data_IF_217928708077
#
_entry.id   IF_217928708077
#
_cell.length_a   1.000
_cell.length_b   1.000
_cell.length_c   1.000
_cell.angle_alpha   90.00
_cell.angle_beta   90.00
_cell.angle_gamma   90.00
#
_symmetry.space_group_name_H-M   'P 1'
#
loop_
_entity.id
_entity.type
_entity.pdbx_description
1 polymer ?
#
# COMPACT_ATOMS: atom_id res chain seq x y z
N UNK A 1 7.75 -10.76 26.16
CA UNK A 1 6.39 -10.27 26.30
C UNK A 1 6.10 -11.14 27.63
N UNK A 2 4.90 -10.24 28.47
CA UNK A 2 4.44 -10.66 29.52
C UNK A 2 3.38 -11.04 28.85
N UNK A 3 1.98 -10.72 27.89
CA UNK A 3 0.83 -11.34 27.71
C UNK A 3 0.44 -10.71 26.46
N UNK A 4 0.18 -11.67 25.63
CA UNK A 4 -0.70 -11.15 24.34
C UNK A 4 -1.75 -12.47 24.05
N UNK A 5 -2.66 -11.38 23.26
CA UNK A 5 -4.10 -11.83 22.63
C UNK A 5 -4.18 -11.42 21.50
N UNK A 6 -5.12 -12.33 20.45
CA UNK A 6 -5.60 -11.57 19.34
C UNK A 6 -7.14 -11.64 19.07
N UNK A 7 -7.71 -10.78 18.77
CA UNK A 7 -9.21 -10.80 18.21
C UNK A 7 -9.28 -11.81 17.61
N UNK A 8 -10.68 -12.28 17.93
CA UNK A 8 -11.29 -13.54 17.38
C UNK A 8 -12.10 -13.06 15.94
N UNK A 9 -11.51 -13.28 14.25
CA UNK A 9 -12.65 -12.21 12.98
C UNK A 9 -13.77 -12.97 13.90
N UNK A 10 -15.01 -12.02 13.56
CA UNK A 10 -16.65 -11.99 13.40
C UNK A 10 -16.82 -13.20 14.29
N UNK A 11 -16.53 -13.15 15.43
CA UNK A 11 -17.37 -13.46 16.59
C UNK A 11 -17.76 -12.62 17.83
N UNK A 12 -18.50 -12.90 18.29
CA UNK A 12 -18.89 -11.93 19.74
C UNK A 12 -18.89 -12.04 20.76
N UNK A 13 -19.01 -10.88 21.71
CA UNK A 13 -18.58 -10.44 22.85
C UNK A 13 -18.25 -11.22 23.95
N UNK A 14 -18.98 -12.25 24.54
CA UNK A 14 -18.57 -13.63 24.88
C UNK A 14 -17.63 -14.53 24.28
N UNK A 15 -17.65 -14.33 23.70
CA UNK A 15 -16.16 -15.66 22.60
C UNK A 15 -14.98 -14.68 22.82
N UNK A 16 -15.17 -13.50 22.71
CA UNK A 16 -13.86 -12.52 22.61
C UNK A 16 -13.14 -12.83 23.91
N UNK A 17 -14.13 -12.26 25.02
CA UNK A 17 -14.19 -12.24 26.20
C UNK A 17 -13.29 -13.60 27.06
N UNK A 18 -13.60 -14.84 26.73
CA UNK A 18 -13.77 -16.36 26.65
C UNK A 18 -12.25 -16.43 26.38
N UNK A 19 -11.98 -16.30 25.03
CA UNK A 19 -10.47 -15.91 24.33
C UNK A 19 -9.73 -15.22 24.86
N UNK A 20 -9.77 -14.49 25.49
CA UNK A 20 -8.79 -13.73 26.27
C UNK A 20 -8.43 -13.97 28.03
N UNK A 21 -9.61 -14.45 28.00
CA UNK A 21 -9.66 -15.30 29.39
C UNK A 21 -8.48 -16.34 29.66
N UNK A 22 -9.27 -16.85 28.31
CA UNK A 22 -8.18 -17.94 27.84
C UNK A 22 -6.32 -18.12 28.31
N UNK A 23 -6.05 -16.96 27.06
CA UNK A 23 -4.97 -16.47 27.05
C UNK A 23 -4.23 -15.87 28.25
N UNK A 24 -5.30 -15.61 29.53
CA UNK A 24 -4.77 -14.84 30.94
C UNK A 24 -4.11 -16.27 31.67
N UNK A 25 -5.10 -17.43 31.50
CA UNK A 25 -5.12 -18.16 31.97
C UNK A 25 -3.38 -18.99 31.77
N UNK A 26 -3.66 -19.20 30.26
CA UNK A 26 -2.22 -20.29 29.98
C UNK A 26 -0.74 -19.03 30.34
N UNK A 27 -1.01 -18.06 29.88
CA UNK A 27 -0.13 -16.86 30.35
C UNK A 27 0.37 -16.88 31.85
N UNK A 28 0.20 -17.26 32.71
CA UNK A 28 0.32 -17.85 34.27
C UNK A 28 -0.89 -17.02 35.15
N UNK A 29 -1.84 -16.36 34.77
CA UNK A 29 -2.73 -16.18 36.05
C UNK A 29 -3.65 -17.26 36.58
N UNK A 30 -2.90 -17.56 37.60
CA UNK A 30 -3.96 -18.19 38.93
C UNK A 30 -5.26 -17.73 38.45
N UNK A 31 -5.94 -19.12 38.37
CA UNK A 31 -7.45 -19.92 37.91
C UNK A 31 -8.11 -18.65 39.26
N UNK A 32 -8.99 -17.97 38.68
CA UNK A 32 -9.90 -17.04 39.54
C UNK A 32 -11.01 -18.23 40.36
N UNK A 33 -12.09 -17.49 41.08
CA UNK A 33 -13.00 -18.55 41.39
C UNK A 33 -14.45 -18.54 40.25
N UNK A 34 -14.41 -17.02 39.59
CA UNK A 34 -15.10 -17.20 38.57
C UNK A 34 -14.45 -16.64 36.95
N UNK A 35 -15.06 -16.87 36.01
CA UNK A 35 -15.13 -16.46 34.76
C UNK A 35 -15.21 -14.77 34.56
N UNK A 36 -14.66 -13.94 33.93
CA UNK A 36 -15.19 -12.43 33.34
C UNK A 36 -16.47 -12.34 32.58
N UNK A 37 -17.35 -11.42 32.66
CA UNK A 37 -18.52 -11.38 32.39
C UNK A 37 -18.66 -10.51 31.28
N UNK A 38 -17.53 -9.01 31.44
CA UNK A 38 -17.29 -8.27 31.06
C UNK A 38 -15.60 -7.93 30.85
N UNK A 39 -15.19 -6.67 30.15
CA UNK A 39 -14.10 -6.37 29.63
C UNK A 39 -13.71 -5.84 30.84
N UNK A 40 -14.63 -4.52 31.81
CA UNK A 40 -13.57 -4.23 32.85
C UNK A 40 -13.08 -5.52 33.54
N UNK A 41 -13.93 -6.18 34.05
CA UNK A 41 -13.24 -7.47 34.79
C UNK A 41 -12.01 -8.25 34.49
N UNK A 42 -12.36 -8.06 32.56
CA UNK A 42 -10.71 -9.10 31.75
C UNK A 42 -9.57 -8.28 32.12
N UNK A 43 -9.63 -7.17 32.16
CA UNK A 43 -8.77 -6.04 32.19
C UNK A 43 -8.31 -5.82 33.79
N UNK A 44 -9.25 -6.50 34.91
CA UNK A 44 -8.83 -6.83 36.24
C UNK A 44 -8.08 -8.02 36.15
N UNK A 45 -8.10 -8.64 35.97
CA UNK A 45 -7.76 -9.41 35.64
C UNK A 45 -6.12 -9.60 35.12
N UNK A 46 -6.06 -9.00 34.39
CA UNK A 46 -4.76 -8.28 33.34
C UNK A 46 -4.27 -7.84 34.42
N UNK A 47 -4.30 -6.29 35.06
CA UNK A 47 -3.96 -6.24 35.75
C UNK A 47 -3.07 -7.05 37.45
N UNK A 48 -4.26 -7.78 37.34
CA UNK A 48 -3.57 -8.88 38.49
C UNK A 48 -2.31 -9.87 38.05
N UNK A 49 -2.04 -10.13 36.75
CA UNK A 49 -1.01 -10.95 36.20
C UNK A 49 0.27 -9.86 36.29
N UNK A 50 -0.06 -8.45 35.95
CA UNK A 50 0.75 -7.40 35.42
C UNK A 50 1.87 -7.42 37.00
N UNK A 51 0.73 -7.08 37.91
CA UNK A 51 1.12 -6.86 39.71
C UNK A 51 1.80 -8.17 40.02
N UNK A 52 1.68 -9.62 39.78
CA UNK A 52 2.46 -11.15 39.87
C UNK A 52 4.11 -10.81 38.76
N UNK A 53 3.73 -10.21 37.96
CA UNK A 53 5.73 -10.28 37.02
C UNK A 53 6.44 -9.34 37.93
N UNK A 54 7.57 -9.92 38.28
CA UNK A 54 8.66 -9.81 38.06
C UNK A 54 9.52 -8.77 37.29
N UNK A 55 9.42 -8.94 36.68
CA UNK A 55 9.96 -8.33 35.04
C UNK A 55 9.79 -7.06 35.25
N UNK A 56 11.08 -6.33 34.68
CA UNK A 56 11.49 -5.10 34.69
C UNK A 56 10.65 -4.40 33.80
N UNK A 57 10.49 -4.64 32.53
CA UNK A 57 9.63 -4.17 31.45
C UNK A 57 8.37 -5.31 30.94
N UNK A 58 6.86 -5.09 31.22
CA UNK A 58 5.98 -5.59 30.85
C UNK A 58 5.20 -5.07 29.64
N UNK A 59 5.71 -5.84 28.66
CA UNK A 59 4.85 -5.70 27.27
C UNK A 59 3.96 -6.59 27.38
N UNK A 60 2.97 -5.76 27.35
CA UNK A 60 1.28 -6.88 26.93
C UNK A 60 1.04 -6.01 25.55
N UNK A 61 0.42 -7.37 24.31
CA UNK A 61 0.24 -7.55 22.87
C UNK A 61 -0.98 -7.58 22.76
N UNK A 62 -1.71 -6.59 22.20
CA UNK A 62 -3.63 -7.17 22.30
C UNK A 62 -3.54 -6.25 20.89
N UNK A 63 -3.32 -7.79 19.83
CA UNK A 63 -3.53 -8.06 18.21
C UNK A 63 -4.83 -8.19 17.75
N UNK A 64 -5.22 -7.19 16.47
CA UNK A 64 -6.60 -7.72 15.79
C UNK A 64 -7.83 -6.98 16.54
N UNK A 65 -6.82 -5.92 17.48
CA UNK A 65 -7.88 -5.20 17.94
C UNK A 65 -9.44 -4.54 17.76
N UNK A 66 -9.47 -4.27 16.45
CA UNK A 66 -10.78 -4.22 16.00
C UNK A 66 -11.68 -5.29 15.90
N UNK A 67 -11.34 -6.68 15.85
CA UNK A 67 -12.34 -7.30 16.56
C UNK A 67 -12.93 -7.74 17.86
N UNK A 68 -12.35 -7.31 18.69
CA UNK A 68 -12.42 -7.13 20.05
C UNK A 68 -13.73 -6.33 20.47
N UNK A 69 -13.53 -5.08 19.43
CA UNK A 69 -14.94 -4.14 19.49
C UNK A 69 -16.43 -4.63 18.58
N UNK A 70 -16.90 -5.52 19.44
CA UNK A 70 -18.60 -6.04 18.96
C UNK A 70 -18.79 -4.76 19.30
N UNK A 71 -20.59 -5.35 18.54
CA UNK A 71 -21.08 -4.13 19.01
C UNK A 71 -22.16 -4.00 20.14
N UNK A 72 -21.91 -2.56 21.30
CA UNK A 72 -22.14 -2.55 22.57
C UNK A 72 -21.56 -3.04 23.01
N UNK A 73 -20.19 -3.87 23.00
CA UNK A 73 -19.53 -4.62 24.39
C UNK A 73 -18.74 -3.77 25.02
N UNK A 74 -18.55 -2.46 25.02
CA UNK A 74 -18.07 -1.60 26.00
C UNK A 74 -16.36 -1.49 25.68
N UNK A 75 -15.80 -2.69 25.37
CA UNK A 75 -14.37 -2.85 25.32
C UNK A 75 -13.43 -1.49 24.96
N UNK A 76 -13.92 -0.80 24.30
CA UNK A 76 -13.03 0.46 24.15
C UNK A 76 -12.89 1.26 25.45
N UNK A 77 -13.81 1.80 26.30
CA UNK A 77 -14.47 1.99 27.34
C UNK A 77 -13.29 1.35 28.36
N UNK A 78 -13.45 0.15 28.49
CA UNK A 78 -12.75 -0.56 29.45
C UNK A 78 -11.42 -0.70 29.42
N UNK A 79 -10.73 -0.41 27.90
CA UNK A 79 -9.52 -0.26 27.84
C UNK A 79 -8.95 1.17 27.92
N UNK A 80 -10.18 2.07 27.91
CA UNK A 80 -9.90 3.19 27.96
C UNK A 80 -9.43 3.70 29.65
N UNK A 81 -10.40 2.83 30.52
CA UNK A 81 -10.37 2.71 32.07
C UNK A 81 -9.11 2.21 32.57
N UNK A 82 -8.44 1.01 31.68
CA UNK A 82 -7.35 0.42 31.83
C UNK A 82 -5.92 1.23 32.20
N UNK A 83 -6.31 2.08 30.66
CA UNK A 83 -5.01 2.44 30.68
C UNK A 83 -5.32 3.72 31.30
N UNK A 84 -5.89 4.62 31.43
CA UNK A 84 -5.93 6.24 32.25
C UNK A 84 -6.56 5.79 33.62
N UNK A 85 -6.65 4.87 34.14
CA UNK A 85 -6.74 4.49 35.56
C UNK A 85 -5.55 4.39 36.68
N UNK A 86 -4.90 3.35 36.00
CA UNK A 86 -3.72 2.51 36.13
C UNK A 86 -2.60 2.36 35.52
N UNK A 87 -2.51 1.93 34.44
CA UNK A 87 -1.11 1.53 33.43
C UNK A 87 -0.91 2.67 33.10
N UNK A 88 -0.96 3.72 32.71
CA UNK A 88 -0.37 5.16 32.10
C UNK A 88 0.24 5.55 33.40
N UNK A 89 0.28 5.68 34.61
CA UNK A 89 1.19 5.69 35.85
C UNK A 89 2.24 5.29 36.33
N UNK A 90 2.36 3.70 35.64
CA UNK A 90 3.60 3.08 35.53
C UNK A 90 4.65 3.49 34.18
N UNK A 91 5.79 3.14 34.59
CA UNK A 91 6.80 3.52 33.60
C UNK A 91 7.40 1.63 32.90
N UNK A 92 6.84 0.99 33.52
CA UNK A 92 7.56 -0.57 33.04
C UNK A 92 6.27 -1.32 32.33
N UNK A 93 5.01 -0.18 32.03
CA UNK A 93 4.36 -1.25 30.75
C UNK A 93 4.34 -0.50 29.84
N UNK A 94 4.75 -1.24 28.74
CA UNK A 94 4.74 -0.89 27.28
C UNK A 94 3.27 -1.73 26.62
N UNK A 95 2.00 -1.14 26.11
CA UNK A 95 1.06 -1.41 25.99
C UNK A 95 1.00 -1.09 23.96
N UNK A 96 1.17 -2.38 23.44
CA UNK A 96 0.76 -2.03 21.98
C UNK A 96 -0.41 -2.95 21.37
N UNK A 97 -0.59 -1.64 20.47
CA UNK A 97 -2.14 -2.07 19.78
C UNK A 97 -1.65 -2.37 18.48
N UNK A 98 -2.40 -3.47 17.87
CA UNK A 98 -2.35 -3.63 16.31
C UNK A 98 -3.88 -4.11 15.44
N UNK A 99 -4.01 -3.75 14.75
CA UNK A 99 -4.88 -4.18 14.00
C UNK A 99 -5.41 -3.45 12.44
N UNK A 100 -5.37 -4.60 11.57
CA UNK A 100 -5.65 -4.87 9.89
C UNK A 100 -6.47 -3.68 9.73
N UNK A 101 -7.80 -3.50 10.36
CA UNK A 101 -8.85 -2.04 9.92
C UNK A 101 -8.26 -1.01 10.33
N UNK A 102 -7.30 -0.53 9.07
CA UNK A 102 -6.97 0.78 9.26
C UNK A 102 -7.93 1.92 9.54
N UNK A 103 -9.23 1.96 9.56
CA UNK A 103 -10.07 2.89 9.84
C UNK A 103 -10.42 2.70 10.86
N UNK A 104 -10.92 1.69 11.64
CA UNK A 104 -10.87 1.48 13.11
C UNK A 104 -10.46 2.28 14.01
N UNK A 105 -8.83 1.92 13.69
CA UNK A 105 -7.61 2.17 14.06
C UNK A 105 -7.64 3.60 14.44
N UNK A 106 -8.02 4.53 13.16
CA UNK A 106 -8.11 5.90 12.76
C UNK A 106 -9.09 6.53 13.68
N UNK A 107 -9.82 6.00 13.75
CA UNK A 107 -11.41 6.37 13.80
C UNK A 107 -11.50 6.48 15.80
N UNK A 108 -11.37 4.81 16.13
CA UNK A 108 -11.05 4.74 17.25
C UNK A 108 -10.31 5.75 18.20
N UNK A 109 -8.70 5.10 18.30
CA UNK A 109 -7.66 5.15 18.75
C UNK A 109 -7.04 6.75 18.25
N UNK A 110 -6.68 6.57 17.12
CA UNK A 110 -6.14 8.16 16.77
C UNK A 110 -6.75 9.25 16.45
N UNK A 111 -8.21 9.29 15.69
CA UNK A 111 -8.74 10.63 15.85
C UNK A 111 -9.94 10.68 16.97
N UNK A 112 -10.09 9.55 17.97
CA UNK A 112 -11.11 9.65 18.73
C UNK A 112 -10.87 11.23 19.92
N UNK A 113 -12.03 11.65 20.12
CA UNK A 113 -11.84 12.97 21.23
C UNK A 113 -12.16 12.19 22.30
N UNK A 114 -12.18 10.76 22.71
CA UNK A 114 -12.02 10.53 23.86
C UNK A 114 -11.06 10.46 25.03
N UNK A 115 -11.41 9.08 25.75
CA UNK A 115 -10.01 9.07 26.96
C UNK A 115 -8.84 8.54 26.37
N UNK A 116 -8.71 7.90 24.89
CA UNK A 116 -7.36 7.71 24.68
C UNK A 116 -6.78 8.56 23.52
N UNK A 117 -7.35 10.60 23.52
CA UNK A 117 -6.75 11.00 22.75
C UNK A 117 -5.29 11.34 23.59
N UNK A 118 -4.52 11.66 22.83
CA UNK A 118 -3.28 12.11 23.15
C UNK A 118 -2.46 11.30 23.93
N UNK A 119 -2.79 9.59 23.99
CA UNK A 119 -2.20 8.77 24.74
C UNK A 119 -1.30 7.85 24.09
N UNK A 120 -1.22 7.84 22.80
CA UNK A 120 -0.16 7.39 22.05
C UNK A 120 1.16 7.68 21.62
N UNK A 121 1.98 7.12 22.36
CA UNK A 121 3.47 7.94 22.32
C UNK A 121 4.08 7.08 21.00
N UNK A 122 3.89 6.64 19.88
CA UNK A 122 4.24 6.30 18.96
C UNK A 122 3.24 5.67 18.33
N UNK A 123 2.79 6.06 17.01
CA UNK A 123 1.71 5.13 16.02
C UNK A 123 2.95 4.98 14.77
N UNK A 124 3.12 3.68 14.07
CA UNK A 124 3.86 2.78 13.28
C UNK A 124 2.70 2.05 12.41
N UNK A 125 2.85 2.51 10.80
CA UNK A 125 2.27 2.11 10.11
C UNK A 125 2.85 1.49 8.89
N UNK A 126 2.65 0.39 9.11
CA UNK A 126 3.73 -0.65 8.39
C UNK A 126 3.12 -0.54 7.00
N UNK A 127 4.64 -0.05 6.13
CA UNK A 127 4.52 -0.14 4.62
C UNK A 127 4.83 -1.81 3.91
N UNK A 128 4.02 -2.14 2.98
CA UNK A 128 4.14 -2.99 2.37
C UNK A 128 6.19 -2.72 1.90
N UNK A 129 6.86 -3.95 1.70
CA UNK A 129 8.80 -3.89 1.46
C UNK A 129 8.74 -3.30 0.69
N UNK A 130 9.71 -2.17 0.26
CA UNK A 130 10.29 -1.93 -0.50
C UNK A 130 10.97 -2.89 -1.76
N UNK A 131 11.49 -2.27 -2.87
CA UNK A 131 12.26 -3.30 -3.45
C UNK A 131 13.75 -3.71 -2.83
N UNK A 132 14.24 -2.68 -2.67
CA UNK A 132 15.44 -3.39 -1.20
C UNK A 132 15.17 -4.04 -0.42
N UNK A 133 14.03 -4.30 0.68
CA UNK A 133 14.00 -4.59 1.54
C UNK A 133 13.43 -6.08 1.13
N UNK A 134 12.56 -6.35 -0.36
CA UNK A 134 12.65 -7.52 -0.85
C UNK A 134 13.15 -8.24 -1.34
N UNK A 135 14.30 -7.55 -1.78
CA UNK A 135 15.81 -8.25 -2.26
C UNK A 135 16.11 -8.57 -1.01
N UNK A 136 16.50 -7.99 0.14
CA UNK A 136 16.87 -8.66 1.29
C UNK A 136 16.37 -9.90 1.58
N UNK A 137 15.08 -9.96 1.68
CA UNK A 137 14.12 -10.96 2.18
C UNK A 137 14.26 -12.00 0.77
N UNK A 138 14.35 -12.13 -0.38
CA UNK A 138 14.08 -13.12 -0.73
C UNK A 138 15.67 -13.69 -0.83
N UNK A 139 16.96 -13.09 -0.71
CA UNK A 139 18.14 -13.21 -0.61
C UNK A 139 18.15 -14.07 0.86
N UNK A 140 17.83 -13.63 1.83
CA UNK A 140 17.76 -14.67 3.49
C UNK A 140 17.11 -15.84 2.63
N UNK A 141 15.85 -16.08 1.98
CA UNK A 141 15.22 -17.43 1.48
C UNK A 141 15.90 -17.82 0.87
N UNK A 142 17.29 -17.34 0.19
CA UNK A 142 18.13 -18.13 -0.64
C UNK A 142 18.08 -18.10 -2.03
N UNK A 143 17.16 -17.12 -2.91
CA UNK A 143 16.93 -16.78 -4.12
C UNK A 143 17.89 -15.65 -4.61
N UNK A 144 18.32 -16.21 -5.83
CA UNK A 144 19.52 -15.22 -6.53
C UNK A 144 18.52 -14.87 -8.15
N UNK A 145 18.11 -13.67 -7.96
CA UNK A 145 17.16 -13.17 -8.68
C UNK A 145 17.79 -11.47 -9.42
N UNK A 146 17.84 -11.24 -10.57
CA UNK A 146 17.92 -9.83 -10.94
C UNK A 146 16.91 -8.80 -10.16
N UNK A 147 17.76 -8.01 -10.47
CA UNK A 147 16.49 -6.65 -10.36
C UNK A 147 15.51 -6.48 -11.21
N UNK A 148 15.26 -7.02 -12.46
CA UNK A 148 14.35 -7.15 -13.48
C UNK A 148 13.26 -8.12 -12.93
N UNK A 149 13.73 -9.34 -12.52
CA UNK A 149 12.98 -10.13 -12.16
C UNK A 149 12.21 -10.03 -10.57
N UNK A 150 12.69 -9.26 -10.03
CA UNK A 150 11.93 -8.87 -8.64
C UNK A 150 11.02 -7.62 -9.06
N UNK A 151 11.64 -6.95 -9.55
CA UNK A 151 10.60 -5.47 -9.96
C UNK A 151 9.32 -6.26 -10.69
N UNK A 152 9.21 -7.20 -11.43
CA UNK A 152 8.53 -8.20 -12.25
C UNK A 152 7.71 -8.78 -10.83
N UNK A 153 8.45 -9.65 -10.20
CA UNK A 153 7.67 -10.29 -8.68
C UNK A 153 6.55 -9.22 -7.89
N UNK A 154 7.42 -8.02 -7.16
CA UNK A 154 6.50 -6.64 -7.07
C UNK A 154 5.85 -6.03 -7.56
N UNK A 155 5.72 -6.26 -9.19
CA UNK A 155 4.53 -5.36 -9.17
C UNK A 155 3.21 -6.50 -9.82
N UNK A 156 3.87 -7.94 -9.58
CA UNK A 156 2.72 -8.85 -9.65
C UNK A 156 2.06 -9.26 -7.99
N UNK A 157 2.76 -8.66 -7.17
CA UNK A 157 2.42 -9.20 -6.07
C UNK A 157 2.58 -8.14 -5.02
N UNK A 158 3.33 -7.29 -4.80
CA UNK A 158 3.62 -6.25 -4.24
C UNK A 158 4.91 -6.39 -3.00
N UNK A 159 5.26 -5.09 -2.72
CA UNK A 159 6.30 -5.82 -1.31
C UNK A 159 5.79 -6.82 0.15
N UNK A 160 4.59 -7.34 -0.08
CA UNK A 160 3.78 -7.94 1.14
C UNK A 160 4.80 -9.10 1.30
N UNK A 161 5.64 -9.27 2.79
CA UNK A 161 6.01 -9.97 3.09
C UNK A 161 5.00 -11.56 3.18
N UNK A 162 4.15 -11.19 3.20
CA UNK A 162 3.68 -13.06 3.18
C UNK A 162 3.42 -13.38 2.50
N UNK A 163 3.12 -13.11 1.07
CA UNK A 163 3.28 -13.90 -0.09
C UNK A 163 4.63 -13.80 -0.49
N UNK A 164 5.66 -13.05 -0.26
CA UNK A 164 7.15 -13.12 -0.57
C UNK A 164 7.78 -14.45 0.12
N UNK A 165 7.07 -14.97 1.60
CA UNK A 165 6.90 -16.14 2.06
C UNK A 165 6.97 -17.09 1.43
N UNK A 166 5.81 -17.52 0.80
CA UNK A 166 5.35 -18.39 -0.40
C UNK A 166 6.20 -18.85 -1.09
N UNK A 167 7.31 -18.38 -1.50
CA UNK A 167 7.81 -18.47 -2.79
C UNK A 167 9.06 -19.67 -2.87
N UNK A 168 9.20 -20.79 -3.69
CA UNK A 168 10.11 -21.44 -3.89
C UNK A 168 11.46 -21.07 -3.93
N UNK A 169 12.65 -21.25 -3.35
CA UNK A 169 13.85 -20.55 -4.24
C UNK A 169 14.04 -21.68 -5.58
N UNK A 170 13.19 -22.91 -5.26
CA UNK A 170 14.23 -24.30 -6.00
C UNK A 170 13.28 -23.91 -7.59
N UNK A 171 12.58 -23.40 -7.45
CA UNK A 171 11.42 -22.60 -9.09
C UNK A 171 11.79 -21.50 -9.49
N UNK A 172 12.01 -21.31 -10.70
CA UNK A 172 11.85 -20.19 -11.99
C UNK A 172 10.86 -19.32 -10.93
N UNK A 173 10.90 -17.88 -11.12
CA UNK A 173 10.02 -16.61 -10.99
C UNK A 173 8.62 -17.16 -11.57
N UNK A 174 8.45 -17.46 -12.98
CA UNK A 174 7.58 -17.75 -13.55
C UNK A 174 6.63 -19.29 -12.86
N UNK A 175 7.68 -20.28 -12.67
CA UNK A 175 7.12 -21.11 -11.87
C UNK A 175 5.89 -20.82 -10.52
N UNK A 176 6.95 -20.21 -9.69
CA UNK A 176 6.25 -19.36 -8.98
C UNK A 176 5.18 -18.62 -9.05
N UNK A 177 4.98 -17.99 -9.98
CA UNK A 177 3.84 -17.25 -10.28
C UNK A 177 2.55 -17.95 -10.28
N UNK A 178 3.06 -19.03 -11.17
CA UNK A 178 2.18 -19.81 -11.99
C UNK A 178 1.13 -20.84 -11.16
N UNK A 179 2.38 -21.51 -9.61
CA UNK A 179 1.95 -22.42 -8.64
C UNK A 179 1.23 -21.73 -7.91
N UNK A 180 1.06 -20.46 -7.43
CA UNK A 180 0.65 -19.76 -6.48
C UNK A 180 -0.39 -19.16 -6.49
N UNK A 181 -0.97 -18.41 -8.24
CA UNK A 181 -1.74 -17.13 -8.60
C UNK A 181 -2.52 -18.49 -9.33
N UNK A 182 -2.16 -19.01 -10.71
CA UNK A 182 -2.86 -19.73 -11.18
C UNK A 182 -3.65 -20.91 -11.77
N UNK A 183 -2.30 -21.47 -10.60
CA UNK A 183 -3.24 -23.30 -10.50
C UNK A 183 -4.22 -22.75 -9.22
N UNK A 184 -5.71 -23.65 -9.80
CA UNK A 184 -6.89 -24.07 -8.82
C UNK A 184 -6.35 -24.02 -7.13
N UNK A 185 -5.49 -24.67 -6.40
CA UNK A 185 -5.09 -24.98 -5.68
C UNK A 185 -3.46 -24.03 -5.38
N UNK A 186 -3.05 -23.08 -5.76
CA UNK A 186 -2.73 -22.52 -5.37
C UNK A 186 -2.62 -21.30 -4.45
N UNK A 187 -1.66 -21.29 -3.43
CA UNK A 187 -1.92 -20.73 -1.99
C UNK A 187 -2.28 -19.46 -2.24
N UNK A 188 -2.21 -18.92 -3.48
CA UNK A 188 -2.75 -16.80 -3.82
C UNK A 188 -3.68 -16.91 -4.54
N UNK A 189 -4.57 -18.12 -5.34
CA UNK A 189 -5.28 -18.14 -6.22
C UNK A 189 -6.55 -17.63 -5.99
N UNK A 190 -7.30 -18.04 -4.56
CA UNK A 190 -8.52 -16.87 -4.11
C UNK A 190 -8.43 -16.23 -2.92
N UNK A 191 -6.36 -15.43 -3.44
CA UNK A 191 -6.23 -14.42 -2.25
C UNK A 191 -7.44 -12.94 -2.37
N UNK A 192 -7.45 -12.71 -3.62
CA UNK A 192 -8.30 -11.53 -4.12
C UNK A 192 -9.73 -11.51 -3.01
N UNK A 193 -9.95 -12.62 -3.22
CA UNK A 193 -11.58 -12.26 -2.62
C UNK A 193 -11.46 -12.36 -1.11
N UNK A 194 -10.41 -13.63 -0.37
CA UNK A 194 -9.87 -13.89 1.10
C UNK A 194 -9.64 -12.41 1.81
N UNK A 195 -8.84 -11.56 0.84
CA UNK A 195 -7.65 -10.62 1.25
C UNK A 195 -9.22 -8.80 1.39
N UNK A 196 -9.63 -9.13 0.65
CA UNK A 196 -11.07 -7.97 0.86
C UNK A 196 -12.10 -8.84 1.71
N UNK A 197 -12.41 -10.13 2.10
CA UNK A 197 -13.68 -9.89 2.94
C UNK A 197 -12.88 -10.04 4.40
N UNK A 198 -11.75 -10.42 4.50
CA UNK A 198 -11.04 -10.26 5.93
C UNK A 198 -10.80 -8.96 6.38
N UNK A 199 -10.70 -7.58 5.44
CA UNK A 199 -10.91 -6.44 5.57
C UNK A 199 -11.98 -5.94 5.75
N UNK A 200 -12.59 -6.02 5.19
CA UNK A 200 -14.00 -5.07 4.74
C UNK A 200 -15.07 -5.77 4.95
N UNK A 201 -16.47 -5.56 6.06
CA UNK A 201 -17.39 -6.70 6.49
C UNK A 201 -18.59 -6.52 5.15
N UNK A 202 -18.42 -5.57 4.15
CA UNK A 202 -19.37 -5.30 3.00
C UNK A 202 -18.20 -5.64 1.79
N UNK A 203 -17.60 -6.73 1.56
CA UNK A 203 -16.37 -6.85 0.56
C UNK A 203 -16.66 -6.46 -0.50
N UNK A 204 -18.35 -6.98 -1.13
CA UNK A 204 -18.91 -6.62 -2.04
C UNK A 204 -18.81 -5.65 -3.32
N UNK A 205 -19.52 -4.65 -1.92
CA UNK A 205 -19.02 -3.39 -2.62
C UNK A 205 -17.24 -2.56 -2.74
N UNK A 206 -16.36 -3.07 -2.00
CA UNK A 206 -15.35 -2.72 -1.81
C UNK A 206 -14.74 -3.23 -3.89
N UNK A 207 -15.39 -4.48 -3.56
CA UNK A 207 -14.71 -4.89 -4.66
C UNK A 207 -15.00 -4.48 -6.25
N UNK A 208 -16.55 -4.09 -6.12
CA UNK A 208 -16.67 -3.33 -7.33
C UNK A 208 -16.15 -2.29 -7.35
N UNK A 209 -15.69 -1.35 -6.27
CA UNK A 209 -15.36 -0.45 -6.70
C UNK A 209 -13.70 -0.31 -7.32
N UNK A 210 -13.15 -0.85 -7.11
CA UNK A 210 -11.57 -1.55 -7.32
C UNK A 210 -12.01 -2.30 -8.63
N UNK A 211 -13.02 -2.85 -8.94
CA UNK A 211 -12.71 -3.30 -10.20
C UNK A 211 -13.15 -2.46 -10.83
N UNK A 212 -13.86 -1.33 -10.88
CA UNK A 212 -14.15 0.16 -11.98
C UNK A 212 -12.66 0.88 -12.16
N UNK A 213 -12.24 0.77 -10.47
CA UNK A 213 -11.25 1.73 -11.02
C UNK A 213 -9.76 0.62 -11.32
N UNK A 214 -9.64 -0.42 -12.00
CA UNK A 214 -9.05 -1.06 -12.60
C UNK A 214 -9.51 -0.95 -13.81
N UNK A 215 -10.34 -0.60 -14.64
CA UNK A 215 -10.51 -0.18 -15.98
C UNK A 215 -9.72 0.76 -16.72
N UNK A 216 -9.69 1.78 -15.34
CA UNK A 216 -9.42 2.96 -16.10
C UNK A 216 -7.86 3.32 -15.15
N UNK A 217 -6.71 3.48 -15.65
CA UNK A 217 -5.24 4.11 -15.55
C UNK A 217 -5.67 5.06 -15.05
N UNK A 218 -6.15 5.98 -15.56
CA UNK A 218 -5.68 7.92 -14.89
C UNK A 218 -6.70 7.94 -13.53
N UNK A 219 -7.51 6.78 -13.37
CA UNK A 219 -8.58 7.11 -12.09
C UNK A 219 -9.77 7.08 -12.38
N UNK A 220 -10.70 7.55 -11.63
CA UNK A 220 -11.96 7.79 -11.35
C UNK A 220 -12.37 8.78 -10.78
N UNK A 221 -13.36 9.66 -11.11
CA UNK A 221 -14.06 10.73 -10.21
C UNK A 221 -15.00 9.77 -9.30
N UNK A 222 -15.70 10.18 -8.46
CA UNK A 222 -16.47 9.99 -8.03
C UNK A 222 -17.64 9.44 -8.19
N UNK A 223 -18.13 10.57 -9.52
CA UNK A 223 -19.39 10.73 -10.27
C UNK A 223 -19.30 9.05 -11.33
N UNK A 224 -17.81 9.21 -11.82
CA UNK A 224 -17.99 7.83 -12.61
C UNK A 224 -17.80 6.56 -12.10
N UNK A 225 -17.21 6.07 -10.53
CA UNK A 225 -17.83 5.35 -9.72
C UNK A 225 -19.13 5.37 -9.92
N UNK A 226 -19.61 6.44 -9.23
CA UNK A 226 -21.15 5.84 -9.30
C UNK A 226 -21.68 5.42 -10.20
N UNK A 227 -22.00 5.51 -11.33
CA UNK A 227 -22.25 5.85 -12.72
C UNK A 227 -21.97 3.98 -13.35
N UNK A 228 -20.64 3.91 -12.85
CA UNK A 228 -20.04 1.97 -13.23
C UNK A 228 -20.64 1.17 -12.19
N UNK A 229 -20.38 1.48 -11.03
CA UNK A 229 -20.75 0.64 -10.30
C UNK A 229 -22.27 0.40 -9.86
N UNK A 230 -23.19 1.23 -10.08
CA UNK A 230 -24.28 0.90 -9.41
C UNK A 230 -24.55 1.15 -8.08
N UNK A 231 -23.42 1.76 -7.36
CA UNK A 231 -23.45 2.38 -5.65
C UNK A 231 -24.49 3.57 -5.52
N UNK A 232 -25.03 3.89 -4.69
CA UNK A 232 -26.05 4.88 -4.58
C UNK A 232 -24.86 6.17 -3.26
N UNK A 233 -24.73 7.40 -4.04
CA UNK A 233 -24.36 8.22 -3.68
C UNK A 233 -24.75 8.50 -2.28
N UNK A 234 -23.68 8.15 -0.67
CA UNK A 234 -23.96 8.21 0.78
C UNK A 234 -22.98 7.90 1.15
N UNK A 235 -22.87 7.99 2.60
CA UNK A 235 -22.00 7.66 3.85
C UNK A 235 -21.16 6.47 3.18
N UNK A 236 -22.01 4.95 2.87
CA UNK A 236 -21.56 4.03 2.43
C UNK A 236 -20.66 4.16 1.26
N UNK A 237 -20.90 4.61 0.13
CA UNK A 237 -19.71 5.01 -0.50
C UNK A 237 -18.53 5.98 0.13
N UNK A 238 -18.64 7.12 0.82
CA UNK A 238 -17.92 7.71 1.48
C UNK A 238 -16.61 7.24 2.09
N UNK A 239 -17.51 5.83 3.56
CA UNK A 239 -16.40 5.46 4.44
C UNK A 239 -15.64 4.29 3.32
N UNK A 240 -16.19 3.67 1.95
CA UNK A 240 -15.72 2.35 1.46
C UNK A 240 -14.42 3.46 0.50
N UNK A 241 -14.38 4.42 -0.04
CA UNK A 241 -13.46 4.92 -0.71
C UNK A 241 -12.13 5.93 0.53
N UNK A 242 -12.75 6.03 1.91
CA UNK A 242 -11.79 6.47 2.59
C UNK A 242 -11.16 4.94 3.05
N UNK A 243 -11.85 4.15 3.17
CA UNK A 243 -11.30 2.94 4.14
C UNK A 243 -10.12 2.34 2.94
N UNK A 244 -10.22 2.59 1.50
CA UNK A 244 -9.34 1.78 0.40
C UNK A 244 -8.67 2.61 0.62
N UNK A 245 -8.76 4.19 0.69
CA UNK A 245 -7.33 5.08 0.88
C UNK A 245 -6.41 4.71 1.67
N UNK A 246 -7.23 4.48 3.07
CA UNK A 246 -6.85 4.29 4.45
C UNK A 246 -5.49 2.89 4.47
N UNK A 247 -6.39 1.87 3.63
CA UNK A 247 -5.53 0.34 3.64
C UNK A 247 -4.64 0.42 2.18
N UNK A 248 -4.43 1.49 2.10
CA UNK A 248 -3.26 1.97 0.37
C UNK A 248 -3.73 0.97 -0.31
N UNK A 249 -4.91 0.56 -0.76
CA UNK A 249 -5.87 -0.12 -2.42
C UNK A 249 -5.80 1.58 -3.09
N UNK A 250 -6.02 2.48 -2.76
CA UNK A 250 -6.27 3.37 -3.76
C UNK A 250 -5.66 4.67 -3.14
N UNK A 251 -5.18 5.76 -4.44
CA UNK A 251 -4.93 7.49 -3.91
C UNK A 251 -5.99 7.82 -4.34
N UNK A 252 -5.85 9.25 -3.57
CA UNK A 252 -7.14 10.38 -4.28
C UNK A 252 -5.75 11.77 -4.50
N UNK A 253 -6.41 12.23 -6.12
CA UNK A 253 -5.55 13.17 -6.04
C UNK A 253 -6.24 14.23 -6.70
N UNK A 254 -5.94 15.09 -6.88
CA UNK A 254 -6.57 16.37 -7.98
C UNK A 254 -5.43 16.76 -8.92
N UNK A 255 -6.22 16.86 -10.05
CA UNK A 255 -5.18 17.62 -10.87
C UNK A 255 -4.51 18.74 -10.66
N UNK A 256 -3.14 18.93 -10.94
CA UNK A 256 -2.66 19.97 -10.94
C UNK A 256 -2.98 21.31 -11.38
N UNK A 257 -2.75 22.47 -9.96
CA UNK A 257 -3.67 23.90 -9.78
C UNK A 257 -5.14 23.63 -10.16
N UNK A 258 -5.80 22.28 -10.50
CA UNK A 258 -7.20 22.30 -10.04
C UNK A 258 -7.50 23.25 -9.57
N UNK A 259 -8.85 24.33 -10.24
CA UNK A 259 -9.74 25.35 -9.38
C UNK A 259 -10.12 24.69 -8.19
N UNK A 260 -10.82 24.91 -7.22
CA UNK A 260 -11.50 24.25 -5.98
C UNK A 260 -12.95 23.53 -6.33
N UNK A 261 -13.24 23.59 -7.76
CA UNK A 261 -14.45 22.67 -8.57
C UNK A 261 -13.71 21.77 -9.60
N UNK A 262 -12.44 21.23 -9.39
CA UNK A 262 -11.54 20.13 -10.06
C UNK A 262 -11.91 19.18 -9.24
N UNK A 263 -12.84 17.86 -10.14
CA UNK A 263 -12.87 17.18 -9.40
C UNK A 263 -11.76 15.80 -8.94
N UNK A 264 -12.12 14.88 -7.80
CA UNK A 264 -10.76 14.30 -6.72
C UNK A 264 -11.29 13.05 -8.28
N UNK A 265 -10.19 13.00 -8.23
CA UNK A 265 -9.80 11.27 -8.74
C UNK A 265 -9.08 9.92 -8.11
N UNK A 266 -10.32 8.99 -8.28
CA UNK A 266 -9.25 8.02 -7.36
C UNK A 266 -8.65 7.10 -8.52
N UNK A 267 -7.73 6.77 -7.95
CA UNK A 267 -6.65 5.63 -8.56
C UNK A 267 -6.45 4.15 -7.77
N UNK A 268 -6.53 3.21 -8.39
CA UNK A 268 -6.03 2.48 -7.90
C UNK A 268 -5.10 1.75 -7.99
N UNK A 269 -4.03 1.69 -6.72
CA UNK A 269 -2.43 1.57 -6.74
C UNK A 269 -2.03 0.27 -5.74
N UNK A 270 -3.33 -0.54 -5.32
CA UNK A 270 -2.46 -1.93 -5.42
C UNK A 270 -1.82 -2.85 -6.05
N UNK A 271 -0.63 -3.18 -5.95
CA UNK A 271 -0.21 -4.41 -7.25
C UNK A 271 -0.69 -5.38 -7.60
N UNK A 272 -1.16 -6.31 -6.67
CA UNK A 272 -1.82 -7.51 -6.26
C UNK A 272 -3.60 -7.06 -7.11
N UNK A 273 -3.74 -6.34 -7.03
CA UNK A 273 -5.45 -6.11 -7.59
C UNK A 273 -5.23 -6.07 -8.81
N UNK A 274 -4.32 -4.98 -9.29
CA UNK A 274 -4.48 -4.71 -10.69
C UNK A 274 -3.29 -6.01 -11.27
N UNK A 275 -2.76 -6.34 -10.68
CA UNK A 275 -2.45 -7.77 -11.11
C UNK A 275 -3.58 -8.96 -11.52
N UNK A 276 -4.43 -9.19 -10.45
CA UNK A 276 -5.76 -9.77 -10.43
C UNK A 276 -6.54 -9.31 -11.63
N UNK A 277 -7.09 -8.52 -11.69
CA UNK A 277 -7.88 -7.81 -12.94
C UNK A 277 -7.16 -7.87 -14.54
N UNK A 278 -5.80 -7.14 -14.15
CA UNK A 278 -5.20 -7.87 -15.71
C UNK A 278 -5.31 -9.03 -15.96
N UNK A 279 -4.69 -10.67 -14.96
CA UNK A 279 -4.59 -11.82 -15.61
C UNK A 279 -5.82 -12.75 -15.19
N UNK A 280 -5.69 -12.48 -13.66
CA UNK A 280 -6.96 -13.74 -13.45
C UNK A 280 -8.45 -13.75 -13.31
N UNK A 281 -8.56 -12.35 -13.14
CA UNK A 281 -10.48 -12.03 -13.18
C UNK A 281 -11.06 -12.60 -14.52
N UNK A 282 -10.47 -12.49 -15.26
CA UNK A 282 -10.66 -13.25 -16.89
C UNK A 282 -10.94 -14.58 -17.55
N UNK A 283 -10.19 -15.26 -16.22
CA UNK A 283 -10.17 -16.43 -16.82
C UNK A 283 -9.83 -17.21 -17.94
N UNK A 284 -8.97 -16.64 -18.97
CA UNK A 284 -8.91 -17.04 -20.42
C UNK A 284 -7.41 -17.78 -19.97
N UNK A 285 -6.42 -17.01 -18.78
CA UNK A 285 -4.84 -18.00 -19.03
C UNK A 285 -4.83 -18.82 -18.15
N UNK A 286 -4.52 -19.54 -18.16
CA UNK A 286 -4.24 -21.23 -17.48
C UNK A 286 -2.50 -20.96 -16.94
N UNK A 287 -2.07 -20.31 -17.25
CA UNK A 287 -0.36 -20.03 -17.01
C UNK A 287 0.14 -18.61 -17.22
N UNK A 288 0.92 -18.56 -15.95
CA UNK A 288 1.74 -17.23 -16.12
C UNK A 288 2.61 -17.16 -17.18
N UNK A 289 3.07 -17.90 -18.25
CA UNK A 289 4.29 -18.26 -19.04
C UNK A 289 3.73 -18.12 -20.36
N UNK A 290 2.72 -18.14 -20.57
CA UNK A 290 1.60 -17.49 -22.10
C UNK A 290 1.71 -16.43 -21.86
N UNK A 291 2.11 -15.52 -21.23
CA UNK A 291 1.74 -13.67 -20.96
C UNK A 291 3.61 -13.13 -21.40
N UNK A 292 4.31 -14.11 -20.62
CA UNK A 292 5.45 -13.54 -20.88
C UNK A 292 6.23 -12.95 -22.45
N UNK A 293 6.68 -11.78 -22.77
CA UNK A 293 6.79 -11.48 -24.08
C UNK A 293 5.67 -11.16 -24.77
N UNK A 294 4.52 -10.98 -24.78
CA UNK A 294 3.30 -10.53 -25.29
C UNK A 294 3.19 -9.24 -25.63
N UNK A 295 2.62 -8.09 -26.15
CA UNK A 295 2.07 -7.13 -26.22
C UNK A 295 1.26 -7.08 -24.51
N UNK A 296 0.65 -7.84 -24.36
CA UNK A 296 -0.60 -7.55 -23.04
C UNK A 296 0.24 -7.59 -21.58
N UNK A 297 1.85 -8.29 -21.45
CA UNK A 297 2.35 -8.42 -20.66
C UNK A 297 3.54 -6.87 -20.77
N UNK A 298 4.20 -6.64 -22.02
CA UNK A 298 4.34 -5.57 -21.80
C UNK A 298 3.56 -4.04 -21.91
N UNK A 299 2.63 -4.22 -22.06
CA UNK A 299 1.51 -3.11 -21.56
C UNK A 299 0.87 -3.11 -19.98
N UNK A 300 0.91 -4.25 -19.72
CA UNK A 300 0.78 -4.36 -17.82
C UNK A 300 2.31 -3.93 -17.48
N UNK A 301 3.23 -4.19 -17.97
CA UNK A 301 4.51 -4.20 -17.21
C UNK A 301 4.83 -2.23 -17.13
N UNK A 302 4.54 -1.71 -18.33
CA UNK A 302 4.77 -0.06 -18.60
C UNK A 302 4.06 0.65 -17.66
N UNK A 303 2.76 0.17 -17.55
CA UNK A 303 1.76 0.75 -16.58
C UNK A 303 2.38 0.55 -14.93
N UNK A 304 2.48 -0.69 -14.61
CA UNK A 304 3.08 -1.11 -13.21
C UNK A 304 4.13 -0.45 -12.71
N UNK A 305 5.18 -0.17 -14.11
CA UNK A 305 6.45 -0.03 -13.30
C UNK A 305 6.08 1.86 -13.30
N UNK A 306 5.76 2.43 -14.04
CA UNK A 306 5.27 3.96 -13.81
C UNK A 306 4.85 4.09 -11.70
N UNK A 307 4.13 2.72 -11.53
CA UNK A 307 3.50 2.87 -10.15
C UNK A 307 4.26 2.94 -9.03
N UNK A 308 5.46 1.57 -9.87
CA UNK A 308 6.68 0.61 -8.87
C UNK A 308 7.70 2.32 -8.28
N UNK A 309 7.88 3.45 -10.34
CA UNK A 309 8.38 4.14 -9.52
C UNK A 309 8.18 5.34 -8.71
N UNK A 310 6.61 5.53 -8.94
CA UNK A 310 6.13 6.62 -7.93
C UNK A 310 6.16 6.62 -6.62
N UNK A 311 6.11 4.80 -6.26
CA UNK A 311 6.26 4.13 -4.97
C UNK A 311 8.00 4.43 -4.15
N UNK A 312 8.98 4.31 -5.30
CA UNK A 312 9.95 4.49 -5.09
C UNK A 312 11.00 6.03 -5.49
N UNK A 313 9.70 7.10 -5.40
CA UNK A 313 10.42 8.87 -5.52
C UNK A 313 11.42 8.81 -4.89
N UNK A 314 11.52 8.29 -3.48
CA UNK A 314 12.48 9.29 -2.85
C UNK A 314 13.96 8.31 -3.32
N UNK A 315 14.21 7.33 -4.03
CA UNK A 315 15.44 6.48 -4.48
C UNK A 315 15.56 7.76 -5.83
N UNK A 316 14.40 7.78 -6.76
CA UNK A 316 14.90 8.71 -7.84
C UNK A 316 15.83 9.97 -7.28
N UNK A 317 14.76 10.95 -6.70
CA UNK A 317 15.45 11.87 -6.35
C UNK A 317 16.93 12.07 -5.10
N UNK A 318 16.92 10.52 -4.84
CA UNK A 318 18.44 10.44 -4.30
C UNK A 318 19.41 10.59 -5.30
N UNK A 319 19.66 9.40 -6.29
CA UNK A 319 19.85 9.48 -7.91
C UNK A 319 20.22 10.58 -8.18
N UNK A 320 19.28 11.45 -8.48
CA UNK A 320 19.13 12.91 -8.74
C UNK A 320 19.97 13.69 -8.31
N UNK A 321 20.22 13.70 -6.63
CA UNK A 321 20.72 14.22 -5.91
C UNK A 321 20.41 15.80 -5.20
N UNK A 322 18.73 14.93 -5.11
CA UNK A 322 17.58 16.23 -4.85
C UNK A 322 17.40 16.22 -3.49
N UNK A 323 17.98 14.84 -2.49
CA UNK A 323 17.17 14.38 -1.54
C UNK A 323 16.75 15.59 0.09
N UNK A 324 17.81 16.32 0.00
CA UNK A 324 18.23 17.79 0.40
C UNK A 324 17.10 18.82 0.05
N UNK A 325 16.64 19.21 -0.90
CA UNK A 325 15.74 20.17 -1.42
C UNK A 325 14.46 20.14 -1.73
N UNK A 326 13.55 20.81 -0.70
CA UNK A 326 11.80 20.85 -1.18
C UNK A 326 11.08 20.51 -2.38
N UNK A 327 10.85 19.40 -2.32
CA UNK A 327 10.13 19.31 -3.76
C UNK A 327 8.71 18.89 -3.51
N UNK A 328 8.02 19.15 -4.52
CA UNK A 328 6.30 18.76 -4.60
C UNK A 328 6.35 17.98 -5.92
N UNK A 329 5.87 16.54 -5.84
CA UNK A 329 6.15 15.78 -6.75
C UNK A 329 4.33 15.16 -7.28
N UNK A 330 4.04 15.18 -8.93
CA UNK A 330 2.77 14.99 -9.17
C UNK A 330 2.35 14.53 -10.31
N UNK A 331 1.66 13.97 -11.29
CA UNK A 331 1.39 13.75 -12.55
C UNK A 331 0.66 14.70 -12.93
N UNK A 332 1.02 14.85 -14.69
CA UNK A 332 0.60 16.19 -15.10
C UNK A 332 -0.12 15.64 -16.45
N UNK A 333 -1.43 16.22 -16.90
CA UNK A 333 -1.64 15.74 -17.79
C UNK A 333 -2.96 16.85 -18.40
N UNK A 334 -2.65 17.02 -19.71
CA UNK A 334 -3.36 17.90 -20.40
C UNK A 334 -4.36 17.17 -21.66
N UNK A 335 -5.65 17.68 -21.67
CA UNK A 335 -6.57 16.64 -22.49
C UNK A 335 -6.49 18.05 -23.81
N UNK A 336 -6.29 18.19 -24.72
CA UNK A 336 -6.38 19.42 -25.64
C UNK A 336 -7.03 18.94 -27.11
N UNK A 337 -8.09 19.20 -28.00
CA UNK A 337 -9.00 18.64 -29.02
C UNK A 337 -7.41 17.94 -29.69
N UNK A 338 -7.17 16.32 -29.94
CA UNK A 338 -6.06 16.15 -30.57
C UNK A 338 -4.74 16.12 -30.18
N UNK A 339 -4.40 16.47 -29.45
CA UNK A 339 -3.75 17.06 -28.79
C UNK A 339 -2.75 16.94 -27.20
N UNK A 340 -3.23 15.81 -26.77
CA UNK A 340 -2.83 15.81 -25.58
C UNK A 340 -1.75 15.28 -24.41
N UNK A 341 -1.60 15.67 -23.68
CA UNK A 341 0.31 15.30 -23.33
C UNK A 341 -0.36 14.49 -21.64
N UNK A 342 1.16 13.53 -21.74
CA UNK A 342 1.01 13.00 -20.11
C UNK A 342 2.33 12.88 -19.77
N UNK A 343 2.46 13.12 -18.63
CA UNK A 343 3.79 13.35 -17.90
C UNK A 343 3.89 12.62 -16.94
N UNK A 344 4.63 11.64 -16.70
CA UNK A 344 4.52 10.59 -15.30
C UNK A 344 4.49 10.34 -14.11
N UNK A 345 5.32 11.43 -14.00
CA UNK A 345 5.94 12.30 -12.57
C UNK A 345 6.45 13.79 -12.83
N UNK A 346 6.28 14.57 -12.29
CA UNK A 346 6.53 15.78 -12.39
C UNK A 346 7.35 15.81 -10.57
N UNK A 347 8.70 16.46 -10.91
CA UNK A 347 9.19 16.87 -9.36
C UNK A 347 9.46 18.60 -9.31
N UNK A 348 8.95 19.01 -9.19
CA UNK A 348 9.09 20.59 -8.89
C UNK A 348 9.79 20.80 -7.89
N UNK A 349 11.00 21.30 -8.32
CA UNK A 349 12.06 21.92 -6.89
C UNK A 349 12.04 23.52 -6.09
N UNK A 350 12.36 23.28 -5.22
CA UNK A 350 12.62 24.43 -4.57
C UNK A 350 13.41 25.61 -5.25
N UNK A 351 14.97 24.64 -5.81
CA UNK A 351 15.96 25.24 -6.34
C UNK A 351 15.66 25.97 -8.18
N UNK A 352 14.49 26.02 -8.20
CA UNK A 352 13.80 26.32 -9.64
C UNK A 352 14.14 25.83 -10.61
N UNK A 353 14.14 24.48 -10.53
CA UNK A 353 14.40 23.79 -11.01
C UNK A 353 13.26 22.43 -11.24
N UNK A 354 12.73 21.86 -12.77
CA UNK A 354 11.56 21.46 -12.79
C UNK A 354 11.99 19.66 -13.20
N UNK A 355 12.21 18.84 -12.95
CA UNK A 355 11.88 17.46 -13.39
C UNK A 355 10.90 16.34 -13.83
N UNK A 356 11.05 16.74 -15.14
CA UNK A 356 9.60 15.87 -15.88
C UNK A 356 9.94 14.47 -16.26
N UNK A 357 9.99 13.61 -15.62
CA UNK A 357 9.96 11.86 -15.67
C UNK A 357 8.88 11.09 -16.24
N UNK A 358 9.70 10.40 -17.50
CA UNK A 358 8.77 9.34 -18.50
C UNK A 358 9.63 8.12 -17.98
N UNK A 359 8.71 7.40 -17.47
CA UNK A 359 9.04 5.72 -17.34
C UNK A 359 9.18 4.58 -18.39
N UNK A 360 10.11 4.07 -18.55
CA UNK A 360 10.12 3.00 -19.60
C UNK A 360 10.65 1.65 -18.95
N UNK A 361 9.91 0.86 -19.04
CA UNK A 361 9.81 -1.02 -18.76
C UNK A 361 10.07 -1.62 -19.85
N UNK A 362 11.71 -1.95 -19.76
CA UNK A 362 12.04 -2.54 -21.08
C UNK A 362 13.15 -3.54 -20.69
N UNK A 363 13.08 -4.29 -21.49
CA UNK A 363 14.52 -5.84 -21.68
C UNK A 363 15.51 -5.37 -22.44
N UNK A 364 15.97 -4.37 -22.53
CA UNK A 364 17.37 -3.68 -22.76
C UNK A 364 16.98 -2.17 -22.93
N UNK A 365 18.68 -1.46 -22.94
CA UNK A 365 18.85 -0.34 -23.19
C UNK A 365 17.47 0.51 -23.95
N UNK A 366 16.64 1.50 -23.53
CA UNK A 366 15.83 2.33 -24.30
C UNK A 366 16.15 2.93 -25.05
N UNK A 367 15.94 2.70 -26.53
CA UNK A 367 16.15 3.82 -27.67
C UNK A 367 15.14 4.97 -28.24
N UNK A 368 15.99 5.66 -27.78
CA UNK A 368 14.86 7.13 -28.30
C UNK A 368 15.12 7.16 -29.58
N UNK A 369 13.81 7.50 -30.67
CA UNK A 369 13.74 7.23 -31.86
C UNK A 369 13.66 8.82 -31.99
N UNK A 370 13.62 9.22 -33.28
CA UNK A 370 13.15 10.46 -33.98
C UNK A 370 11.79 10.90 -33.46
N UNK A 371 10.45 9.90 -34.11
CA UNK A 371 9.80 10.07 -33.73
C UNK A 371 8.98 10.67 -32.24
N UNK A 372 9.48 9.62 -30.76
CA UNK A 372 9.73 9.87 -29.58
C UNK A 372 10.44 11.01 -29.16
N UNK A 373 11.57 11.57 -29.79
CA UNK A 373 12.54 12.78 -29.52
C UNK A 373 11.20 13.89 -29.55
N UNK A 374 11.00 13.80 -31.26
CA UNK A 374 9.84 15.06 -31.24
C UNK A 374 8.31 14.42 -30.51
N UNK A 375 8.37 13.73 -29.74
CA UNK A 375 6.82 13.48 -28.34
C UNK A 375 7.56 14.19 -27.55
N UNK A 376 8.82 13.86 -26.62
CA UNK A 376 9.26 14.50 -25.87
C UNK A 376 9.15 16.06 -25.37
N UNK A 377 9.58 16.54 -26.95
CA UNK A 377 9.91 17.90 -27.26
C UNK A 377 8.44 18.56 -27.39
N UNK A 378 7.30 17.91 -27.82
CA UNK A 378 5.92 18.26 -27.43
C UNK A 378 5.37 18.65 -26.44
N UNK A 379 5.42 17.28 -25.67
CA UNK A 379 5.82 17.01 -24.30
C UNK A 379 5.93 18.38 -23.12
N UNK A 380 7.44 18.31 -23.27
CA UNK A 380 7.64 19.65 -22.95
C UNK A 380 7.36 21.16 -22.96
N UNK A 381 7.07 21.32 -24.58
CA UNK A 381 6.59 22.91 -24.22
C UNK A 381 5.17 23.03 -23.90
N UNK A 382 4.24 21.71 -24.42
CA UNK A 382 2.97 21.49 -23.88
C UNK A 382 2.79 21.78 -22.21
N UNK A 383 3.62 21.43 -21.66
CA UNK A 383 4.01 21.33 -19.96
C UNK A 383 3.98 22.81 -19.54
N UNK A 384 5.11 23.50 -20.45
CA UNK A 384 5.91 25.00 -20.72
C UNK A 384 4.38 25.82 -20.49
N UNK A 385 3.79 25.60 -21.51
CA UNK A 385 2.50 26.81 -21.95
C UNK A 385 1.67 26.89 -21.37
N UNK A 386 0.95 25.71 -20.45
CA UNK A 386 -0.57 25.22 -20.09
C UNK A 386 0.01 25.57 -18.45
N UNK A 387 1.14 25.46 -18.03
CA UNK A 387 1.17 25.85 -17.03
C UNK A 387 1.73 27.10 -16.47
N UNK A 388 2.50 27.64 -17.62
CA UNK A 388 3.54 28.59 -17.06
C UNK A 388 4.49 29.37 -16.58
N UNK A 389 5.10 27.64 -16.42
CA UNK A 389 6.19 27.16 -15.76
C UNK A 389 7.18 28.27 -16.48
N UNK A 390 7.87 29.29 -15.48
CA UNK A 390 9.04 29.69 -15.52
C UNK A 390 10.15 29.08 -15.20
N UNK A 391 10.50 27.72 -14.79
CA UNK A 391 11.46 27.46 -13.61
C UNK A 391 12.55 26.41 -14.92
N UNK A 392 13.49 25.98 -14.97
CA UNK A 392 13.83 25.40 -15.66
C UNK A 392 13.36 23.82 -15.87
N UNK A 393 13.28 23.23 -17.02
CA UNK A 393 13.00 21.92 -17.56
C UNK A 393 13.91 21.00 -17.42
N UNK A 394 13.79 19.90 -16.62
CA UNK A 394 14.90 18.99 -16.70
C UNK A 394 13.73 17.37 -17.26
N UNK A 395 14.60 16.89 -18.50
CA UNK A 395 13.80 15.40 -18.96
C UNK A 395 14.86 14.72 -18.17
N UNK A 396 13.82 13.84 -17.45
CA UNK A 396 14.83 12.37 -16.65
C UNK A 396 13.88 11.21 -16.88
N UNK A 397 14.54 10.46 -17.90
CA UNK A 397 14.16 8.66 -17.81
C UNK A 397 14.15 8.11 -16.96
N UNK A 398 13.06 7.37 -16.58
CA UNK A 398 13.50 5.92 -15.41
C UNK A 398 13.53 5.10 -16.51
N UNK A 399 14.34 4.49 -16.06
CA UNK A 399 14.29 2.85 -17.53
C UNK A 399 14.87 1.34 -16.75
N UNK A 400 14.60 0.47 -16.62
CA UNK A 400 15.20 -0.96 -16.45
C UNK A 400 16.70 -1.07 -16.70
N UNK A 401 17.12 -0.41 -18.28
CA UNK A 401 18.35 -0.99 -18.39
C UNK A 401 19.33 0.65 -18.95
N UNK A 402 18.67 1.52 -18.35
CA UNK A 402 19.36 3.00 -18.72
C UNK A 402 18.95 3.04 -20.47
N UNK A 403 19.31 4.10 -21.13
CA UNK A 403 19.02 4.83 -22.43
C UNK A 403 19.94 4.73 -23.38
N UNK A 404 19.87 4.20 -24.46
CA UNK A 404 20.62 3.77 -25.40
C UNK A 404 21.37 4.83 -25.73
N UNK A 405 22.50 4.95 -26.03
CA UNK A 405 23.40 6.25 -26.81
C UNK A 405 23.25 6.64 -28.19
N UNK A 406 22.38 7.64 -28.77
CA UNK A 406 22.06 7.64 -30.25
C UNK A 406 22.24 9.06 -30.27
N UNK A 407 22.20 9.65 -31.49
CA UNK A 407 21.85 10.79 -32.23
C UNK A 407 20.51 12.06 -31.48
N UNK A 408 19.38 10.82 -30.92
CA UNK A 408 18.53 11.61 -30.56
C UNK A 408 18.66 11.52 -28.47
N UNK A 409 19.38 10.85 -28.15
CA UNK A 409 19.36 10.91 -26.21
C UNK A 409 19.86 12.25 -25.68
N UNK A 410 20.31 12.93 -26.50
CA UNK A 410 20.65 14.38 -26.46
C UNK A 410 19.82 14.95 -25.55
N UNK A 411 18.39 14.54 -25.46
CA UNK A 411 16.97 15.71 -24.92
C UNK A 411 17.29 15.34 -23.08
N UNK A 412 17.81 14.24 -23.04
CA UNK A 412 17.79 13.32 -21.49
C UNK A 412 18.89 14.23 -20.83
N UNK A 413 17.93 14.92 -20.23
CA UNK A 413 19.35 16.13 -18.98
C UNK A 413 19.34 14.84 -17.99
N UNK A 414 18.80 13.80 -17.27
CA UNK A 414 19.07 12.63 -16.06
C UNK A 414 18.80 11.47 -16.57
N UNK A 415 19.29 10.55 -15.84
CA UNK A 415 18.73 9.08 -15.97
C UNK A 415 18.84 8.17 -15.01
N UNK A 416 18.01 7.81 -14.86
CA UNK A 416 17.34 6.68 -13.29
C UNK A 416 17.13 5.40 -14.03
N UNK A 417 18.18 4.51 -13.01
CA UNK A 417 17.92 2.86 -13.63
C UNK A 417 16.71 2.33 -12.86
N UNK A 418 16.68 1.27 -13.03
CA UNK A 418 15.65 0.18 -12.21
C UNK A 418 16.92 0.02 -11.01
N UNK A 419 18.17 -0.27 -10.92
CA UNK A 419 18.80 -0.60 -9.96
C UNK A 419 19.00 0.33 -8.79
N UNK A 420 18.46 1.76 -9.52
CA UNK A 420 18.88 2.70 -8.41
C UNK A 420 17.91 2.94 -7.82
N UNK A 421 16.29 2.44 -7.91
CA UNK A 421 15.30 2.05 -7.47
C UNK A 421 15.55 0.82 -5.82
N UNK A 422 16.80 0.54 -6.06
CA UNK A 422 16.76 -0.87 -4.96
C UNK A 422 17.61 -0.11 -4.17
N UNK A 423 18.08 0.96 -3.77
CA UNK A 423 19.09 1.65 -3.04
C UNK A 423 18.05 1.81 -1.52
N UNK A 424 18.67 1.72 -0.62
CA UNK A 424 18.00 1.76 0.87
C UNK A 424 17.58 3.30 1.26
N UNK A 425 16.51 3.20 2.15
CA UNK A 425 15.65 4.28 2.18
C UNK A 425 16.70 5.08 3.26
N UNK A 426 16.75 6.04 3.18
CA UNK A 426 18.11 6.67 4.05
C UNK A 426 17.63 7.53 5.40
#
# INVERSE_FOLDING_TARGET
>A
MLFQTSGLANEGTDRQIKSFYEDLLDQGLPTPSDAPHDWIEVFMLLRSLVRQSSAERKVILLDELPWMDTARSGFVAALEHFWNSWASARRDIVLIVCGSATSWMMDKLINNHGGLHNRLTRQIFLQPFTLHESEQFLQEKGFTLSHYDIAILYMAMGGIPYYLEMLDPRLSLAQNIDQLLFRPLGALHNEFQNLYAALFRNSADYIRIVESLSSRRSGLTRKEIIDQTGLTSGNGLTTALRNLESCGFIVRHQHYKASRDTAVIYQLVDFFSLFYFHFLARKKATNWMHFQGTAEFHSWAGLTFELLSWHHQDQIKRKLGISGIKTESYAWRCDDEGKGAQIDLVIERADQTVNLCEMKFTNAPFSISLAYEMNLRQKLSRFQEMTKMRKSLQLTLVTTYGVAVNSHSNIVSNEVRLDDLFAPEG
#
